data_IF_655704719402
#
_entry.id   IF_655704719402
#
_cell.length_a   1.000
_cell.length_b   1.000
_cell.length_c   1.000
_cell.angle_alpha   90.00
_cell.angle_beta   90.00
_cell.angle_gamma   90.00
#
_symmetry.space_group_name_H-M   'P 1'
#
loop_
_entity.id
_entity.type
_entity.pdbx_description
1 polymer ?
#
# COMPACT_ATOMS: atom_id res chain seq x y z
N UNK A 1 39.63 49.38 -40.00
CA UNK A 1 39.68 47.90 -39.44
C UNK A 1 38.63 48.33 -38.84
N UNK A 2 37.77 46.85 -39.63
CA UNK A 2 36.94 46.43 -38.93
C UNK A 2 36.97 45.38 -37.57
N UNK A 3 37.06 46.17 -36.26
CA UNK A 3 37.38 45.31 -34.83
C UNK A 3 36.17 44.21 -34.40
N UNK A 4 36.24 42.96 -34.53
CA UNK A 4 35.04 41.95 -34.45
C UNK A 4 36.12 41.80 -32.93
N UNK A 5 34.84 42.02 -31.97
CA UNK A 5 34.20 41.51 -30.70
C UNK A 5 34.10 40.10 -30.69
N UNK A 6 35.20 39.25 -29.85
CA UNK A 6 34.38 37.82 -29.62
C UNK A 6 33.37 38.10 -28.56
N UNK A 7 32.27 37.10 -29.08
CA UNK A 7 31.02 37.00 -28.35
C UNK A 7 31.51 35.61 -27.39
N UNK A 8 31.58 36.03 -25.96
CA UNK A 8 31.37 34.81 -25.32
C UNK A 8 29.90 33.80 -24.96
N UNK A 9 29.83 33.02 -25.32
CA UNK A 9 28.75 32.14 -24.76
C UNK A 9 28.81 31.33 -23.68
N UNK A 10 28.17 32.39 -22.65
CA UNK A 10 28.31 31.92 -21.00
C UNK A 10 27.45 30.69 -21.55
N UNK A 11 27.67 29.22 -21.39
CA UNK A 11 26.56 28.58 -21.14
C UNK A 11 26.01 28.25 -19.91
N UNK A 12 24.82 28.90 -19.70
CA UNK A 12 24.11 28.30 -18.46
C UNK A 12 23.98 26.88 -18.19
N UNK A 13 24.62 26.39 -17.56
CA UNK A 13 24.52 25.05 -16.61
C UNK A 13 23.75 24.98 -15.83
N UNK A 14 22.32 24.52 -16.35
CA UNK A 14 21.26 24.08 -15.25
C UNK A 14 21.62 23.17 -14.56
N UNK A 15 22.20 23.41 -13.27
CA UNK A 15 21.96 22.67 -12.34
C UNK A 15 20.25 22.16 -11.92
N UNK A 16 19.79 20.61 -12.28
CA UNK A 16 19.03 20.40 -11.96
C UNK A 16 19.28 19.77 -10.91
N UNK A 17 18.70 20.18 -9.47
CA UNK A 17 18.57 19.71 -8.25
C UNK A 17 18.15 18.86 -8.53
N UNK A 18 18.21 17.59 -7.26
CA UNK A 18 17.86 16.42 -7.48
C UNK A 18 16.40 16.55 -7.01
N UNK A 19 15.55 16.23 -7.84
CA UNK A 19 13.86 16.33 -7.37
C UNK A 19 13.73 15.20 -6.53
N UNK A 20 13.54 15.79 -4.96
CA UNK A 20 13.35 14.70 -4.21
C UNK A 20 12.09 14.20 -4.38
N UNK A 21 11.85 12.93 -4.68
CA UNK A 21 10.88 12.16 -4.23
C UNK A 21 9.73 12.44 -3.31
N UNK A 22 8.77 12.67 -4.11
CA UNK A 22 7.15 12.99 -3.18
C UNK A 22 7.15 12.29 -1.97
N UNK A 23 7.28 12.82 -0.88
CA UNK A 23 6.67 12.11 0.61
C UNK A 23 5.25 11.37 0.04
N UNK A 24 5.19 9.88 0.74
CA UNK A 24 3.91 9.28 0.39
C UNK A 24 2.25 9.88 1.23
N UNK A 25 2.66 10.88 1.91
CA UNK A 25 1.82 11.54 3.08
C UNK A 25 1.23 13.00 2.18
N UNK A 26 1.82 13.51 1.45
CA UNK A 26 1.29 14.54 0.70
C UNK A 26 0.58 13.96 -0.50
N UNK A 27 -0.39 14.90 -1.11
CA UNK A 27 -1.40 14.65 -1.84
C UNK A 27 -0.50 14.40 -3.56
N UNK A 28 -0.96 13.01 -4.28
CA UNK A 28 -0.24 13.01 -5.13
C UNK A 28 -0.33 13.15 -6.48
N UNK A 29 0.55 13.48 -7.79
CA UNK A 29 0.16 14.17 -8.85
C UNK A 29 -0.40 14.41 -9.81
N UNK A 30 -1.95 13.24 -9.48
CA UNK A 30 -2.82 13.40 -10.05
C UNK A 30 -3.87 14.37 -9.37
N UNK A 31 -4.46 14.96 -9.81
CA UNK A 31 -6.09 16.02 -10.05
C UNK A 31 -7.02 14.94 -9.31
N UNK A 32 -7.95 14.94 -8.89
CA UNK A 32 -8.67 13.88 -8.22
C UNK A 32 -9.99 13.97 -8.44
N UNK A 33 -10.39 13.20 -9.40
CA UNK A 33 -12.18 13.66 -9.57
C UNK A 33 -13.19 12.90 -8.74
N UNK A 34 -14.34 13.11 -8.59
CA UNK A 34 -15.21 11.45 -7.54
C UNK A 34 -16.66 12.06 -8.05
N UNK A 35 -17.35 10.48 -8.21
CA UNK A 35 -18.63 10.33 -8.51
C UNK A 35 -19.29 9.57 -7.82
N UNK A 36 -20.65 9.68 -7.38
CA UNK A 36 -21.73 8.75 -6.58
C UNK A 36 -22.25 8.24 -7.85
N UNK A 37 -22.41 6.90 -7.81
CA UNK A 37 -23.02 6.06 -8.49
C UNK A 37 -23.85 4.84 -7.48
N UNK A 38 -24.95 4.51 -9.13
CA UNK A 38 -26.01 3.64 -8.58
C UNK A 38 -26.18 3.26 -10.06
N UNK A 39 -26.12 1.66 -10.12
CA UNK A 39 -26.08 1.00 -10.91
C UNK A 39 -27.08 -0.54 -10.33
N UNK A 40 -27.76 -0.71 -11.45
CA UNK A 40 -28.12 -2.35 -11.40
C UNK A 40 -27.03 -3.95 -11.56
N UNK A 41 -26.95 -4.68 -10.14
CA UNK A 41 -25.62 -5.47 -10.78
C UNK A 41 -26.16 -6.33 -11.66
N UNK A 42 -25.35 -6.90 -12.40
CA UNK A 42 -25.73 -7.96 -13.76
C UNK A 42 -25.16 -9.28 -13.75
N UNK A 43 -23.64 -9.58 -12.68
CA UNK A 43 -22.82 -10.04 -12.62
C UNK A 43 -23.20 -11.55 -11.26
N UNK A 44 -24.17 -10.82 -10.28
CA UNK A 44 -23.37 -11.33 -9.22
C UNK A 44 -25.08 -11.54 -8.49
N UNK A 45 -26.12 -11.17 -8.53
CA UNK A 45 -27.56 -10.79 -8.68
C UNK A 45 -27.31 -10.04 -7.03
N UNK A 46 -27.02 -8.97 -7.11
CA UNK A 46 -26.94 -8.11 -5.96
C UNK A 46 -27.72 -7.04 -5.96
N UNK A 47 -28.72 -6.89 -7.02
CA UNK A 47 -29.13 -5.99 -7.42
C UNK A 47 -29.25 -4.53 -7.58
N UNK A 48 -29.67 -3.43 -6.79
CA UNK A 48 -29.32 -2.16 -6.75
C UNK A 48 -28.31 -2.38 -5.57
N UNK A 49 -26.66 -1.52 -6.72
CA UNK A 49 -25.75 -1.33 -5.67
C UNK A 49 -25.08 0.24 -5.58
N UNK A 50 -24.19 0.96 -4.46
CA UNK A 50 -24.59 2.08 -4.73
C UNK A 50 -22.62 2.20 -4.18
N UNK A 51 -22.24 3.35 -4.55
CA UNK A 51 -21.03 4.00 -4.15
C UNK A 51 -20.18 4.94 -4.82
N UNK A 52 -19.28 5.34 -4.21
CA UNK A 52 -18.52 6.80 -4.55
C UNK A 52 -16.81 6.52 -5.30
N UNK A 53 -17.10 6.86 -6.56
CA UNK A 53 -15.55 6.10 -7.00
C UNK A 53 -14.60 7.60 -7.41
N UNK A 54 -13.59 7.29 -6.71
CA UNK A 54 -12.42 8.57 -7.02
C UNK A 54 -11.52 7.71 -8.40
N UNK A 55 -11.13 8.91 -8.75
CA UNK A 55 -9.90 8.76 -10.05
C UNK A 55 -9.04 9.72 -10.35
N UNK A 56 -7.97 10.06 -11.19
CA UNK A 56 -7.54 10.56 -11.54
C UNK A 56 -8.24 11.49 -12.92
N UNK A 57 -8.09 12.64 -12.40
CA UNK A 57 -9.10 13.40 -13.48
C UNK A 57 -8.31 14.79 -14.32
N UNK A 58 -8.94 15.49 -14.80
CA UNK A 58 -8.46 16.96 -15.29
C UNK A 58 -8.41 17.89 -14.31
N UNK A 59 -8.76 17.93 -13.34
CA UNK A 59 -9.12 18.49 -12.01
C UNK A 59 -10.03 17.95 -11.05
N UNK A 60 -9.76 18.84 -10.05
CA UNK A 60 -10.04 18.29 -8.61
C UNK A 60 -11.82 18.38 -8.66
N UNK A 61 -12.62 17.58 -7.90
CA UNK A 61 -13.65 17.83 -7.00
C UNK A 61 -14.93 16.59 -8.00
N UNK A 62 -16.37 16.61 -7.57
CA UNK A 62 -17.03 16.28 -8.01
C UNK A 62 -17.59 16.05 -9.58
N UNK A 63 -17.51 14.85 -10.20
CA UNK A 63 -18.52 14.62 -11.76
C UNK A 63 -17.29 15.29 -12.84
N UNK A 64 -16.30 14.88 -12.20
CA UNK A 64 -14.98 15.97 -13.17
C UNK A 64 -14.50 14.92 -14.16
N UNK A 65 -13.72 14.98 -15.34
CA UNK A 65 -13.65 14.59 -16.91
C UNK A 65 -12.34 13.56 -16.23
N UNK A 66 -12.63 12.07 -16.63
CA UNK A 66 -11.62 11.31 -15.69
C UNK A 66 -10.30 11.47 -16.67
N UNK A 67 -8.84 11.28 -16.85
CA UNK A 67 -7.89 11.26 -17.26
C UNK A 67 -6.69 10.06 -17.28
N UNK A 68 -7.64 9.10 -18.50
CA UNK A 68 -6.90 8.13 -18.79
C UNK A 68 -5.73 8.32 -19.05
N UNK A 69 -4.84 9.49 -19.68
CA UNK A 69 -3.52 9.90 -19.85
C UNK A 69 -2.32 9.21 -19.52
N UNK A 70 -2.52 8.89 -17.83
CA UNK A 70 -1.38 8.13 -17.14
C UNK A 70 -1.57 6.91 -16.57
N UNK A 71 -3.23 6.33 -17.09
CA UNK A 71 -3.53 4.99 -17.24
C UNK A 71 -3.31 3.96 -17.46
N UNK A 72 -3.48 3.11 -17.92
CA UNK A 72 -4.77 2.35 -17.35
C UNK A 72 -4.05 1.85 -15.59
N UNK A 73 -4.85 2.39 -14.52
CA UNK A 73 -4.65 2.65 -13.22
C UNK A 73 -5.20 1.41 -12.37
N UNK A 74 -4.48 0.94 -11.59
CA UNK A 74 -4.96 -0.19 -10.67
C UNK A 74 -6.80 0.31 -9.58
N UNK A 75 -6.61 -0.61 -9.84
CA UNK A 75 -8.02 -0.65 -9.30
C UNK A 75 -8.25 -1.14 -7.62
N UNK A 76 -8.59 -0.34 -6.67
CA UNK A 76 -8.46 -0.38 -5.31
C UNK A 76 -10.40 0.10 -4.80
N UNK A 77 -11.04 -0.97 -4.05
CA UNK A 77 -12.09 -1.07 -3.38
C UNK A 77 -11.55 -0.68 -1.92
N UNK A 78 -12.48 0.17 -0.99
CA UNK A 78 -12.33 0.92 0.17
C UNK A 78 -14.19 0.03 0.68
N UNK A 79 -14.24 -0.30 1.70
CA UNK A 79 -15.56 -0.33 2.42
C UNK A 79 -15.60 -0.08 3.99
N UNK A 80 -16.96 0.54 4.02
CA UNK A 80 -16.39 1.67 5.77
C UNK A 80 -16.93 0.71 6.48
N UNK A 81 -16.81 1.46 8.12
CA UNK A 81 -17.33 0.76 9.01
C UNK A 81 -18.60 0.82 9.44
N UNK A 82 -19.25 0.11 10.54
CA UNK A 82 -20.75 0.27 10.74
C UNK A 82 -21.32 1.67 10.91
N UNK A 83 -22.54 1.78 9.70
CA UNK A 83 -22.81 3.00 9.74
C UNK A 83 -22.35 3.97 8.92
N UNK A 84 -21.31 3.90 8.73
CA UNK A 84 -20.62 5.39 8.16
C UNK A 84 -21.14 5.02 6.21
N UNK A 85 -20.90 6.22 5.62
CA UNK A 85 -21.33 6.24 4.47
C UNK A 85 -20.21 6.46 3.74
N UNK A 86 -20.03 5.88 2.13
CA UNK A 86 -18.02 5.90 1.67
C UNK A 86 -18.03 7.57 1.77
N UNK A 87 -18.70 9.05 2.37
CA UNK A 87 -18.28 10.17 2.25
C UNK A 87 -17.57 10.42 3.66
N UNK A 88 -17.59 9.20 4.73
CA UNK A 88 -16.69 9.76 5.69
C UNK A 88 -15.42 9.24 5.49
N UNK A 89 -14.52 8.76 4.17
CA UNK A 89 -13.66 8.61 3.81
C UNK A 89 -13.11 9.26 2.55
N UNK A 90 -13.77 10.26 2.11
CA UNK A 90 -13.12 10.97 1.07
C UNK A 90 -11.70 11.33 1.55
N UNK A 91 -10.95 11.94 2.13
CA UNK A 91 -10.03 12.00 2.37
C UNK A 91 -8.95 11.26 1.94
N UNK A 92 -9.02 10.17 2.42
CA UNK A 92 -8.00 8.39 2.67
C UNK A 92 -7.84 8.21 0.98
N UNK A 93 -9.44 8.33 0.70
CA UNK A 93 -9.56 7.42 -0.80
C UNK A 93 -9.48 8.76 -1.87
N UNK A 94 -9.67 9.98 -1.48
CA UNK A 94 -9.00 10.64 -2.51
C UNK A 94 -7.54 10.92 -2.48
N UNK A 95 -6.90 10.81 -1.38
CA UNK A 95 -5.35 10.69 -1.25
C UNK A 95 -5.02 9.43 -1.97
N UNK A 96 -5.70 8.08 -1.95
CA UNK A 96 -4.52 7.18 -3.20
C UNK A 96 -5.23 7.12 -4.28
N UNK A 97 -6.09 7.95 -4.44
CA UNK A 97 -6.77 8.25 -5.94
C UNK A 97 -5.48 9.36 -6.83
N UNK A 98 -4.98 10.34 -5.79
CA UNK A 98 -3.90 11.03 -6.01
C UNK A 98 -3.13 10.53 -6.73
N UNK A 99 -2.32 9.15 -6.09
CA UNK A 99 -1.21 8.58 -6.40
C UNK A 99 -1.92 7.86 -8.05
N UNK A 100 -2.67 7.85 -8.25
CA UNK A 100 -2.77 6.99 -9.44
C UNK A 100 -3.18 6.04 -9.41
N UNK A 101 -4.88 5.54 -8.46
CA UNK A 101 -5.33 4.33 -8.44
C UNK A 101 -6.89 4.69 -8.95
N UNK A 102 -7.97 3.84 -9.23
CA UNK A 102 -9.04 3.88 -8.92
C UNK A 102 -9.53 3.53 -8.04
N UNK A 103 -10.17 4.22 -7.43
CA UNK A 103 -10.99 3.67 -5.48
C UNK A 103 -12.50 3.51 -6.05
N UNK A 104 -13.04 3.05 -5.80
CA UNK A 104 -14.04 2.49 -5.00
C UNK A 104 -14.51 2.14 -4.00
N UNK A 105 -15.09 3.15 -3.05
CA UNK A 105 -16.02 3.29 -1.80
C UNK A 105 -17.18 2.65 -1.62
N UNK A 106 -17.50 1.51 -1.28
CA UNK A 106 -19.11 1.09 -1.23
C UNK A 106 -20.01 1.72 -0.51
N UNK A 107 -21.13 2.36 -1.20
CA UNK A 107 -22.39 3.19 -0.14
C UNK A 107 -23.62 2.32 -0.07
N UNK A 108 -23.77 1.06 0.37
CA UNK A 108 -24.36 -0.28 0.51
C UNK A 108 -23.92 -0.74 1.96
N UNK A 109 -24.97 -1.35 2.61
CA UNK A 109 -24.85 -1.58 3.96
C UNK A 109 -24.67 -0.58 5.05
N UNK A 110 -25.29 0.59 4.67
CA UNK A 110 -24.93 1.99 5.62
C UNK A 110 -26.42 1.80 6.68
N UNK A 111 -27.08 0.69 6.32
CA UNK A 111 -27.96 0.84 7.52
C UNK A 111 -27.86 0.22 8.85
N UNK A 112 -28.71 1.03 10.01
CA UNK A 112 -28.55 0.48 11.08
C UNK A 112 -28.85 -0.44 11.46
N UNK A 113 -29.61 -1.84 10.57
CA UNK A 113 -29.93 -3.02 10.70
C UNK A 113 -30.10 -3.43 9.27
N UNK A 114 -30.12 -5.57 9.46
CA UNK A 114 -30.07 -5.87 8.40
C UNK A 114 -28.88 -5.39 7.62
N UNK A 115 -27.81 -5.52 8.31
CA UNK A 115 -26.29 -5.21 7.69
C UNK A 115 -25.31 -6.24 7.99
N UNK A 116 -24.49 -6.94 6.85
CA UNK A 116 -23.59 -7.46 7.18
C UNK A 116 -22.50 -7.86 6.23
N UNK A 117 -21.16 -8.17 6.89
CA UNK A 117 -19.80 -8.12 6.38
C UNK A 117 -19.86 -8.61 5.08
N UNK A 118 -20.69 -10.13 5.23
CA UNK A 118 -20.73 -10.57 3.95
C UNK A 118 -21.62 -10.08 3.00
N UNK A 119 -22.41 -9.53 2.87
CA UNK A 119 -23.40 -8.39 1.72
C UNK A 119 -22.55 -7.45 0.99
N UNK A 120 -21.81 -6.70 2.05
CA UNK A 120 -21.21 -5.69 2.03
C UNK A 120 -19.74 -6.03 1.07
N UNK A 121 -19.07 -7.14 1.38
CA UNK A 121 -18.25 -7.99 0.48
C UNK A 121 -18.52 -8.03 -0.90
N UNK A 122 -20.17 -8.49 -0.97
CA UNK A 122 -20.23 -9.20 -2.48
C UNK A 122 -21.02 -7.94 -3.15
N UNK A 123 -21.26 -7.03 -2.73
CA UNK A 123 -21.37 -5.24 -3.24
C UNK A 123 -20.56 -4.96 -3.64
N UNK A 124 -19.18 -4.78 -2.56
CA UNK A 124 -18.09 -4.46 -3.22
C UNK A 124 -17.43 -5.25 -4.24
N UNK A 125 -17.41 -6.58 -4.32
CA UNK A 125 -17.31 -7.16 -5.21
C UNK A 125 -17.86 -6.99 -7.21
N UNK A 126 -19.44 -7.02 -6.65
CA UNK A 126 -20.25 -6.34 -7.86
C UNK A 126 -19.75 -4.98 -8.46
N UNK A 127 -19.42 -3.72 -7.21
CA UNK A 127 -19.07 -2.94 -7.93
C UNK A 127 -17.96 -2.24 -8.76
N UNK A 128 -16.73 -3.09 -7.95
CA UNK A 128 -15.12 -3.56 -8.65
C UNK A 128 -15.33 -4.15 -10.22
N UNK A 129 -15.97 -5.12 -9.97
CA UNK A 129 -16.56 -5.39 -11.74
C UNK A 129 -16.77 -4.69 -12.33
N UNK A 130 -18.20 -3.76 -12.07
CA UNK A 130 -18.94 -2.60 -12.85
C UNK A 130 -17.77 -1.50 -13.32
N UNK A 131 -17.31 -0.92 -12.67
CA UNK A 131 -15.88 -0.10 -12.37
C UNK A 131 -15.27 -0.78 -14.21
N UNK A 132 -14.56 -2.31 -13.37
CA UNK A 132 -13.86 -2.43 -15.07
C UNK A 132 -14.35 -2.69 -15.95
N UNK A 133 -15.78 -3.13 -16.13
CA UNK A 133 -16.81 -3.21 -17.37
C UNK A 133 -16.94 -1.50 -17.65
N UNK A 134 -16.83 -0.67 -17.10
CA UNK A 134 -17.68 0.78 -17.28
C UNK A 134 -15.89 1.19 -17.80
N UNK A 135 -14.63 0.52 -17.96
CA UNK A 135 -13.16 1.13 -17.85
C UNK A 135 -12.89 0.27 -19.49
N UNK A 136 -13.64 -0.77 -19.56
CA UNK A 136 -13.92 -1.57 -20.99
C UNK A 136 -14.55 -0.84 -21.88
N UNK A 137 -15.38 0.21 -21.70
CA UNK A 137 -16.93 0.58 -22.27
C UNK A 137 -16.66 2.33 -23.08
N UNK A 138 -16.07 2.24 -24.26
CA UNK A 138 -15.92 3.37 -25.00
C UNK A 138 -16.83 4.56 -25.18
N UNK A 139 -18.40 4.14 -24.67
CA UNK A 139 -18.85 4.96 -24.18
C UNK A 139 -19.48 5.31 -22.45
N UNK A 140 -18.78 5.07 -21.78
CA UNK A 140 -18.04 5.36 -20.20
C UNK A 140 -17.58 6.23 -20.41
N UNK A 141 -17.71 7.27 -19.00
CA UNK A 141 -17.25 8.33 -18.41
C UNK A 141 -15.52 7.49 -17.81
N UNK A 142 -15.42 6.23 -17.72
CA UNK A 142 -14.59 5.59 -17.46
C UNK A 142 -13.39 4.76 -18.33
N UNK A 143 -14.17 5.07 -19.26
CA UNK A 143 -13.40 4.17 -20.79
C UNK A 143 -10.91 4.69 -19.98
N UNK A 144 -10.89 3.49 -20.30
CA UNK A 144 -9.41 3.67 -20.52
C UNK A 144 -8.85 3.75 -18.58
N UNK A 145 -9.43 3.69 -17.70
CA UNK A 145 -9.32 4.21 -16.52
C UNK A 145 -8.52 2.87 -15.99
N UNK A 146 -9.18 1.51 -16.17
CA UNK A 146 -8.46 0.32 -15.40
C UNK A 146 -8.36 -1.05 -16.28
N UNK A 147 -8.06 -1.41 -16.22
CA UNK A 147 -7.23 -3.06 -17.44
C UNK A 147 -7.34 -4.39 -16.90
N UNK A 148 -8.26 -4.10 -16.06
CA UNK A 148 -8.77 -5.54 -15.21
C UNK A 148 -7.51 -6.43 -14.44
N UNK A 149 -6.63 -5.71 -14.01
CA UNK A 149 -5.22 -6.42 -12.96
C UNK A 149 -5.77 -6.78 -11.70
N UNK A 150 -4.90 -7.15 -11.28
CA UNK A 150 -5.06 -7.93 -9.88
C UNK A 150 -5.77 -6.87 -8.68
N UNK A 151 -6.83 -7.08 -8.14
CA UNK A 151 -7.44 -6.10 -7.40
C UNK A 151 -6.86 -5.80 -5.95
N UNK A 152 -6.79 -5.03 -5.42
CA UNK A 152 -6.22 -4.48 -4.24
C UNK A 152 -7.90 -4.09 -3.87
N UNK A 153 -8.17 -4.27 -2.17
CA UNK A 153 -9.26 -3.69 -1.14
C UNK A 153 -8.63 -3.45 0.03
N UNK A 154 -9.32 -2.20 0.56
CA UNK A 154 -9.12 -1.91 2.04
C UNK A 154 -10.20 -1.89 2.84
N UNK A 155 -10.29 -1.59 4.12
CA UNK A 155 -11.86 -1.41 4.44
C UNK A 155 -11.39 -1.48 6.15
N UNK A 156 -12.31 -0.47 6.93
CA UNK A 156 -12.42 0.30 8.20
C UNK A 156 -13.36 -0.24 9.22
N UNK A 157 -12.95 -1.03 10.25
CA UNK A 157 -13.95 -1.53 11.45
C UNK A 157 -14.86 -3.38 10.59
N UNK A 158 -16.65 -2.74 10.55
CA UNK A 158 -16.67 -4.09 9.42
C UNK A 158 -16.62 -3.98 8.29
N UNK A 159 -16.13 -2.88 7.30
CA UNK A 159 -15.54 -3.21 6.11
C UNK A 159 -14.34 -3.89 6.51
N UNK A 160 -13.21 -3.83 7.24
CA UNK A 160 -12.02 -4.30 7.35
C UNK A 160 -12.53 -6.07 7.99
N UNK A 161 -13.46 -6.10 8.40
CA UNK A 161 -13.48 -7.53 8.57
C UNK A 161 -14.03 -8.10 7.02
N UNK A 162 -14.67 -7.65 6.68
CA UNK A 162 -15.60 -8.11 5.19
C UNK A 162 -14.57 -8.13 4.50
N UNK A 163 -13.35 -7.70 4.22
CA UNK A 163 -11.99 -8.11 3.25
C UNK A 163 -11.81 -10.07 3.72
N UNK A 164 -12.54 -10.26 4.62
CA UNK A 164 -12.50 -11.60 5.07
C UNK A 164 -12.88 -12.64 3.90
N UNK A 165 -14.60 -11.95 3.73
CA UNK A 165 -15.31 -12.61 2.95
C UNK A 165 -14.96 -12.22 1.32
N UNK A 166 -14.66 -11.26 1.21
CA UNK A 166 -14.22 -10.49 -0.58
C UNK A 166 -13.27 -11.78 -0.63
N UNK A 167 -11.88 -11.88 -0.12
CA UNK A 167 -10.88 -12.49 -0.96
C UNK A 167 -11.01 -14.25 -0.80
N UNK A 168 -12.29 -14.85 -0.28
CA UNK A 168 -13.04 -15.80 -0.27
C UNK A 168 -13.71 -15.83 -2.06
N UNK A 169 -14.59 -14.45 -2.14
CA UNK A 169 -15.41 -14.04 -3.19
C UNK A 169 -14.94 -13.72 -4.39
N UNK A 170 -13.70 -13.38 -4.58
CA UNK A 170 -12.87 -12.75 -5.50
C UNK A 170 -11.59 -12.93 -5.57
N UNK A 171 -10.85 -14.15 -6.47
CA UNK A 171 -9.32 -14.72 -6.47
C UNK A 171 -8.50 -13.46 -7.17
N UNK A 172 -9.53 -12.25 -7.67
CA UNK A 172 -8.65 -11.06 -8.03
C UNK A 172 -7.94 -10.20 -6.92
N UNK A 173 -8.67 -10.33 -6.21
CA UNK A 173 -8.00 -9.31 -4.63
C UNK A 173 -6.50 -10.06 -4.32
N UNK A 174 -5.59 -9.46 -4.38
CA UNK A 174 -3.87 -10.22 -4.19
C UNK A 174 -3.47 -9.17 -3.12
N UNK A 175 -4.21 -7.74 -2.49
CA UNK A 175 -3.64 -7.24 -1.47
C UNK A 175 -4.89 -6.51 -1.17
N UNK A 176 -4.81 -6.42 0.71
CA UNK A 176 -5.91 -6.02 1.10
C UNK A 176 -4.91 -5.25 2.19
N UNK A 177 -5.91 -4.26 2.90
CA UNK A 177 -5.22 -3.62 3.73
C UNK A 177 -6.47 -3.12 5.14
N UNK A 178 -6.36 -3.96 6.25
CA UNK A 178 -6.96 -3.84 7.14
C UNK A 178 -7.34 -3.00 8.70
N UNK A 179 -8.18 -1.96 8.78
CA UNK A 179 -7.79 -0.76 9.37
C UNK A 179 -9.11 -1.03 10.50
N UNK A 180 -8.31 -1.07 11.59
CA UNK A 180 -9.06 -1.24 13.12
C UNK A 180 -10.19 -2.87 13.05
N UNK A 181 -10.11 -4.07 12.29
CA UNK A 181 -10.93 -4.69 11.40
C UNK A 181 -11.92 -5.38 12.59
N UNK A 182 -12.77 -5.38 12.24
CA UNK A 182 -14.04 -5.83 13.46
C UNK A 182 -14.08 -7.08 13.36
N UNK A 183 -14.16 -8.36 13.88
CA UNK A 183 -14.35 -9.55 14.22
C UNK A 183 -15.58 -9.95 13.26
N UNK A 184 -16.84 -9.31 14.02
CA UNK A 184 -18.04 -9.66 13.41
C UNK A 184 -19.09 -10.36 14.22
N UNK A 185 -18.67 -10.39 15.03
CA UNK A 185 -19.67 -10.91 16.47
C UNK A 185 -21.09 -10.51 16.56
N UNK A 186 -21.58 -9.71 16.11
CA UNK A 186 -22.70 -8.99 16.04
C UNK A 186 -23.39 -8.87 14.32
N UNK A 187 -22.99 -8.60 13.54
CA UNK A 187 -23.00 -8.21 12.28
C UNK A 187 -22.43 -9.36 10.78
N UNK A 188 -22.63 -10.72 11.26
CA UNK A 188 -22.10 -11.43 10.15
C UNK A 188 -21.68 -12.97 10.72
N UNK A 189 -20.95 -13.25 11.52
CA UNK A 189 -20.31 -13.75 12.50
C UNK A 189 -18.72 -14.12 12.23
N UNK A 190 -17.99 -13.54 13.29
CA UNK A 190 -16.47 -13.55 12.77
C UNK A 190 -15.79 -15.41 12.35
N UNK A 191 -16.67 -16.71 13.12
CA UNK A 191 -15.85 -17.93 13.03
C UNK A 191 -15.47 -18.64 11.40
N UNK A 192 -16.05 -17.92 10.54
CA UNK A 192 -16.08 -17.93 8.99
C UNK A 192 -14.94 -16.82 8.53
N UNK A 193 -15.01 -15.88 9.24
CA UNK A 193 -13.98 -14.53 8.62
C UNK A 193 -12.78 -15.39 8.38
N UNK A 194 -12.02 -15.68 10.02
CA UNK A 194 -10.95 -16.09 10.41
C UNK A 194 -10.57 -16.68 9.74
N UNK A 195 -11.42 -18.05 9.53
CA UNK A 195 -11.39 -19.17 8.56
C UNK A 195 -10.72 -19.01 6.94
N UNK A 196 -11.50 -17.96 6.53
CA UNK A 196 -11.12 -17.00 5.03
C UNK A 196 -9.50 -16.89 5.00
N UNK A 197 -9.48 -16.08 5.77
CA UNK A 197 -8.17 -15.51 6.20
C UNK A 197 -7.08 -16.29 6.18
N UNK A 198 -7.11 -17.30 6.48
CA UNK A 198 -6.59 -19.00 7.13
C UNK A 198 -5.60 -19.18 5.21
N UNK A 199 -6.25 -19.42 4.40
CA UNK A 199 -6.10 -19.33 3.04
C UNK A 199 -5.80 -18.86 2.34
N UNK A 200 -5.42 -17.37 2.48
CA UNK A 200 -5.34 -15.95 1.80
C UNK A 200 -3.91 -15.95 1.71
N UNK A 201 -3.22 -15.92 0.20
CA UNK A 201 -2.21 -16.36 -0.13
C UNK A 201 -1.30 -14.97 -0.89
N UNK A 202 -2.07 -13.65 -0.61
CA UNK A 202 -2.21 -12.32 -1.70
C UNK A 202 -1.43 -11.56 0.03
N UNK A 203 -1.14 -10.48 -0.20
CA UNK A 203 -0.76 -9.45 0.88
C UNK A 203 -1.24 -8.82 1.72
N UNK A 204 -0.99 -8.84 2.78
CA UNK A 204 -2.34 -8.04 3.80
C UNK A 204 -1.14 -7.12 4.91
N UNK A 205 -1.74 -5.99 4.97
CA UNK A 205 -1.31 -4.86 5.95
C UNK A 205 -2.84 -5.37 6.71
N UNK A 206 -2.51 -5.45 8.02
CA UNK A 206 -3.50 -5.24 9.33
C UNK A 206 -2.83 -3.93 10.33
N UNK A 207 -3.34 -2.87 10.06
CA UNK A 207 -3.57 -2.10 10.84
C UNK A 207 -4.23 -1.78 12.28
N UNK A 208 -4.06 -1.33 13.82
CA UNK A 208 -5.03 -1.44 14.65
C UNK A 208 -4.28 -0.25 15.40
N UNK A 209 -5.07 0.14 16.60
CA UNK A 209 -4.61 0.96 17.57
C UNK A 209 -5.13 0.82 18.85
N UNK A 210 -4.08 1.12 19.46
CA UNK A 210 -3.70 0.65 20.73
C UNK A 210 -4.68 1.42 22.16
N UNK A 211 -5.82 2.62 21.77
CA UNK A 211 -6.36 2.83 22.87
C UNK A 211 -7.86 2.92 22.09
N UNK A 212 -7.73 1.76 20.91
CA UNK A 212 -9.21 1.84 20.38
C UNK A 212 -10.28 1.07 21.42
N UNK A 213 -11.39 1.64 21.60
CA UNK A 213 -12.12 0.92 22.93
C UNK A 213 -13.32 0.21 21.72
N UNK A 214 -13.39 0.17 20.65
CA UNK A 214 -14.34 -0.45 20.09
C UNK A 214 -13.59 -2.10 19.69
N UNK A 215 -12.93 -2.16 19.00
CA UNK A 215 -12.11 -3.01 18.33
C UNK A 215 -10.78 -3.46 18.80
N UNK A 216 -11.12 -3.96 20.42
CA UNK A 216 -9.58 -4.06 21.31
C UNK A 216 -8.30 -4.46 20.33
N UNK A 217 -7.62 -3.79 20.08
CA UNK A 217 -6.22 -3.95 19.66
C UNK A 217 -5.52 -5.44 19.61
N UNK A 218 -5.68 -6.02 20.96
CA UNK A 218 -4.68 -7.41 21.05
C UNK A 218 -5.63 -8.54 21.14
N UNK A 219 -6.90 -8.14 21.74
CA UNK A 219 -8.12 -9.60 21.35
C UNK A 219 -9.12 -9.18 20.41
N UNK A 220 -8.80 -8.73 19.26
CA UNK A 220 -9.91 -8.51 18.41
C UNK A 220 -9.37 -8.30 17.27
N UNK A 221 -8.36 -7.51 17.01
CA UNK A 221 -7.28 -6.83 15.32
C UNK A 221 -6.55 -7.97 15.28
N UNK A 222 -5.55 -7.75 16.33
CA UNK A 222 -3.80 -8.72 16.17
C UNK A 222 -4.04 -10.32 15.46
N UNK A 223 -5.29 -10.63 15.88
CA UNK A 223 -5.81 -12.13 15.74
C UNK A 223 -5.89 -12.21 14.15
N UNK A 224 -6.06 -10.97 13.78
CA UNK A 224 -6.24 -11.41 11.83
C UNK A 224 -4.82 -10.95 11.30
N UNK A 225 -3.85 -10.50 11.76
CA UNK A 225 -2.55 -10.79 11.36
C UNK A 225 -1.79 -12.19 11.93
N UNK A 226 -2.15 -12.71 12.85
CA UNK A 226 -1.93 -14.06 13.04
C UNK A 226 -1.75 -15.06 12.43
N UNK A 227 -3.54 -14.93 11.77
CA UNK A 227 -3.74 -16.14 11.01
C UNK A 227 -3.59 -15.92 9.19
N UNK A 228 -3.43 -14.88 9.29
CA UNK A 228 -2.85 -14.47 7.74
C UNK A 228 -1.42 -15.54 7.44
N UNK A 229 -1.03 -16.60 8.05
CA UNK A 229 0.23 -16.77 7.73
C UNK A 229 0.34 -17.71 6.74
N UNK A 230 -0.90 -17.79 5.92
CA UNK A 230 -0.49 -18.30 4.73
C UNK A 230 -0.23 -16.95 3.25
N UNK A 231 -0.26 -15.86 3.58
CA UNK A 231 -0.22 -14.83 2.96
C UNK A 231 1.37 -14.84 2.54
N UNK A 232 1.99 -14.63 0.95
CA UNK A 232 3.13 -14.43 1.21
C UNK A 232 3.51 -13.13 1.86
N UNK A 233 2.73 -11.99 1.91
CA UNK A 233 3.58 -10.68 2.58
C UNK A 233 2.28 -10.31 3.83
N UNK A 234 2.84 -10.74 5.15
CA UNK A 234 1.81 -9.61 5.90
C UNK A 234 2.66 -8.94 6.67
N UNK A 235 1.62 -7.60 7.25
CA UNK A 235 2.91 -6.35 7.80
C UNK A 235 1.71 -6.20 9.21
N UNK A 236 2.15 -5.74 10.44
CA UNK A 236 1.10 -5.63 11.35
C UNK A 236 1.86 -4.07 11.64
N UNK A 237 0.86 -3.06 11.68
CA UNK A 237 1.53 -1.88 12.28
C UNK A 237 -0.03 -1.20 13.25
N UNK A 238 0.78 -1.35 14.80
CA UNK A 238 0.27 -0.59 16.11
C UNK A 238 -0.16 0.58 16.24
N UNK A 239 -1.01 1.52 16.11
CA UNK A 239 -0.54 3.06 16.41
C UNK A 239 -1.03 3.28 17.90
N UNK A 240 -0.07 4.10 18.24
CA UNK A 240 0.24 4.26 19.81
C UNK A 240 -0.64 5.68 20.08
N UNK A 241 -1.60 5.77 21.00
CA UNK A 241 -2.45 6.84 21.72
C UNK A 241 -3.63 7.08 20.50
N UNK A 242 -3.75 5.96 19.45
CA UNK A 242 -4.70 6.07 18.21
C UNK A 242 -6.01 5.23 18.89
N UNK A 243 -7.05 5.88 18.32
CA UNK A 243 -8.65 5.13 18.41
C UNK A 243 -9.15 4.22 16.87
N UNK A 244 -10.73 4.25 17.28
CA UNK A 244 -10.56 3.14 16.46
C UNK A 244 -11.03 4.18 14.72
N UNK A 245 -11.79 5.65 15.56
CA UNK A 245 -11.87 6.39 13.95
C UNK A 245 -10.63 7.04 13.43
N UNK A 246 -9.20 6.95 13.43
CA UNK A 246 -8.42 7.48 13.20
C UNK A 246 -7.86 7.40 11.78
N UNK A 247 -8.98 6.18 11.14
CA UNK A 247 -8.96 6.28 9.51
C UNK A 247 -9.89 7.27 8.86
N UNK A 248 -10.81 7.79 9.66
CA UNK A 248 -11.78 8.19 9.21
C UNK A 248 -11.58 10.03 8.84
N UNK A 249 -12.34 10.63 7.96
CA UNK A 249 -12.34 11.87 7.47
C UNK A 249 -12.41 12.52 9.16
N UNK A 250 -11.95 13.98 9.11
CA UNK A 250 -11.64 14.73 10.26
C UNK A 250 -12.99 15.29 10.75
N UNK A 251 -14.04 15.18 10.44
CA UNK A 251 -15.15 15.65 11.42
C UNK A 251 -16.16 14.85 11.61
N UNK A 252 -15.71 13.61 11.17
CA UNK A 252 -16.34 12.41 11.77
C UNK A 252 -14.84 11.64 13.17
N UNK A 253 -13.74 11.98 12.79
CA UNK A 253 -13.03 11.86 13.91
C UNK A 253 -13.32 12.77 14.56
N UNK A 254 -13.13 14.23 14.75
CA UNK A 254 -13.87 14.98 15.73
C UNK A 254 -15.35 14.62 16.14
N UNK A 255 -15.92 14.17 15.69
CA UNK A 255 -17.26 13.65 16.38
C UNK A 255 -17.08 12.53 17.50
N UNK A 256 -16.35 11.47 16.87
CA UNK A 256 -16.20 10.35 17.39
C UNK A 256 -14.78 9.63 18.32
N UNK A 257 -14.13 10.28 17.67
CA UNK A 257 -12.63 10.03 18.33
C UNK A 257 -12.17 10.28 19.79
N UNK A 258 -11.77 9.80 20.00
CA UNK A 258 -11.17 9.32 21.56
C UNK A 258 -9.72 9.21 22.52
N UNK A 259 -8.60 8.75 21.05
CA UNK A 259 -7.37 8.82 21.40
C UNK A 259 -6.77 9.46 22.04
N UNK A 260 -5.68 9.41 22.49
CA UNK A 260 -4.72 10.60 23.10
C UNK A 260 -3.41 11.19 22.01
N UNK A 261 -3.14 10.32 21.06
CA UNK A 261 -3.09 10.94 19.88
C UNK A 261 -3.86 12.23 18.81
N UNK A 262 -3.43 12.92 18.16
CA UNK A 262 -3.99 14.28 17.59
C UNK A 262 -4.76 13.39 16.46
N UNK A 263 -6.06 13.72 16.35
CA UNK A 263 -6.55 13.04 15.20
C UNK A 263 -5.95 13.49 13.67
N UNK A 264 -5.66 14.52 13.32
CA UNK A 264 -4.59 14.35 11.96
C UNK A 264 -3.62 13.39 12.07
N UNK A 265 -2.78 13.65 13.37
CA UNK A 265 -1.91 12.81 13.31
C UNK A 265 -2.17 11.14 13.08
N UNK A 266 -3.25 10.72 13.45
CA UNK A 266 -3.69 9.28 13.13
C UNK A 266 -3.74 9.10 11.95
N UNK A 267 -4.69 10.27 11.42
CA UNK A 267 -4.88 10.27 9.61
C UNK A 267 -4.20 10.12 8.57
N UNK A 268 -2.97 10.78 8.97
CA UNK A 268 -2.03 11.14 8.61
C UNK A 268 -0.87 9.43 8.44
N UNK A 269 -1.01 8.72 9.58
CA UNK A 269 -0.48 7.28 9.94
C UNK A 269 -1.03 6.59 9.28
N UNK A 270 -2.57 6.33 8.75
CA UNK A 270 -3.31 5.34 7.92
C UNK A 270 -2.88 5.72 6.51
N UNK A 271 -2.67 7.19 6.34
CA UNK A 271 -2.68 7.56 5.01
C UNK A 271 -1.12 6.94 4.38
N UNK A 272 -0.20 7.16 5.41
CA UNK A 272 1.02 6.53 4.96
C UNK A 272 1.16 4.97 4.96
N UNK A 273 0.62 4.69 5.49
CA UNK A 273 0.79 2.56 6.42
C UNK A 273 -0.55 2.59 4.71
N UNK A 274 -1.34 2.88 3.62
CA UNK A 274 -2.37 2.40 3.72
C UNK A 274 -1.39 2.44 2.16
N UNK A 275 -1.42 4.24 1.66
CA UNK A 275 -0.90 3.90 0.38
C UNK A 275 0.54 3.41 -0.33
N UNK A 276 0.98 3.68 1.01
CA UNK A 276 3.11 2.82 0.83
C UNK A 276 2.71 1.35 0.89
N UNK A 277 1.87 1.17 1.21
CA UNK A 277 1.27 -0.80 0.89
C UNK A 277 1.07 -1.27 -0.58
N UNK A 278 0.28 0.05 -0.83
CA UNK A 278 -0.11 -0.14 -2.28
C UNK A 278 0.59 -0.10 -3.24
N UNK A 279 1.59 1.36 -3.00
CA UNK A 279 2.45 1.77 -4.03
C UNK A 279 3.67 0.47 -4.22
N UNK A 280 3.97 -0.40 -2.83
CA UNK A 280 5.03 -1.78 -3.02
C UNK A 280 4.12 -2.47 -3.73
N UNK A 281 3.20 -2.92 -3.44
CA UNK A 281 2.20 -4.27 -3.25
C UNK A 281 1.75 -4.53 -4.98
N UNK A 282 1.50 -3.18 -5.25
CA UNK A 282 0.53 -3.33 -6.75
C UNK A 282 1.09 -2.25 -7.57
N UNK A 283 2.18 -1.15 -7.49
CA UNK A 283 2.76 -0.66 -8.30
C UNK A 283 4.26 -1.02 -8.17
N UNK A 284 5.36 -1.83 -7.19
CA UNK A 284 6.19 -2.11 -7.28
C UNK A 284 7.26 -1.45 -6.39
N UNK A 285 6.81 -0.25 -6.11
CA UNK A 285 7.65 1.15 -5.31
C UNK A 285 8.02 0.42 -4.04
N UNK A 286 9.10 -1.11 -4.46
CA UNK A 286 9.02 -1.44 -2.76
C UNK A 286 9.96 -0.50 -2.02
N UNK A 287 10.65 0.97 -2.48
CA UNK A 287 11.29 1.87 -1.19
C UNK A 287 9.79 2.68 -0.14
N UNK A 288 8.81 2.44 -0.78
CA UNK A 288 7.82 2.88 0.67
C UNK A 288 7.82 2.09 1.31
N UNK A 289 8.35 1.09 1.54
CA UNK A 289 8.33 0.42 2.96
C UNK A 289 9.44 1.11 3.97
N UNK A 290 10.08 2.13 3.23
CA UNK A 290 10.83 2.96 4.28
C UNK A 290 9.99 3.83 4.88
N UNK A 291 9.19 4.37 4.31
CA UNK A 291 7.71 5.52 5.09
C UNK A 291 7.37 4.31 6.16
N UNK A 292 7.06 3.30 5.77
CA UNK A 292 6.68 2.74 7.21
C UNK A 292 7.36 2.67 8.65
N UNK A 293 8.92 2.88 8.49
CA UNK A 293 9.95 2.79 9.22
C UNK A 293 9.80 4.34 9.44
N UNK A 294 9.35 5.12 9.15
CA UNK A 294 9.94 6.67 9.25
C UNK A 294 8.31 7.05 9.71
N UNK A 295 7.49 6.27 9.54
CA UNK A 295 5.74 6.78 10.64
C UNK A 295 5.91 6.75 11.84
N UNK A 296 5.87 8.15 12.37
CA UNK A 296 5.58 8.21 14.02
C UNK A 296 4.74 7.42 14.03
N UNK A 297 4.44 7.14 15.83
CA UNK A 297 3.48 6.69 16.95
C UNK A 297 3.25 5.10 16.63
N UNK A 298 4.00 4.52 15.54
CA UNK A 298 4.12 2.89 15.45
C UNK A 298 4.73 2.44 15.52
N UNK A 299 4.50 0.71 16.36
CA UNK A 299 5.16 -0.22 16.26
C UNK A 299 4.91 -1.26 15.30
N UNK A 300 5.92 -1.82 14.59
CA UNK A 300 5.65 -2.30 12.99
C UNK A 300 6.35 -3.78 13.21
N UNK A 301 5.67 -4.83 12.71
CA UNK A 301 6.17 -6.41 12.01
C UNK A 301 5.93 -6.65 11.03
N UNK A 302 6.75 -7.32 10.14
CA UNK A 302 6.55 -8.23 9.31
C UNK A 302 6.72 -9.27 8.74
N UNK A 303 6.08 -9.78 8.12
CA UNK A 303 6.57 -11.57 8.16
C UNK A 303 5.99 -11.58 6.33
N UNK A 304 7.05 -12.58 5.98
CA UNK A 304 6.71 -13.04 4.22
C UNK A 304 8.12 -13.28 4.16
N UNK A 305 7.85 -14.92 3.44
CA UNK A 305 8.34 -15.82 2.57
C UNK A 305 9.19 -15.03 0.93
N UNK A 306 8.74 -13.62 0.91
CA UNK A 306 9.19 -13.17 -0.18
C UNK A 306 9.15 -11.41 -0.19
N UNK A 307 10.58 -11.58 0.26
CA UNK A 307 11.06 -10.77 1.19
C UNK A 307 11.57 -9.38 0.11
N UNK A 308 10.64 -8.29 0.44
CA UNK A 308 10.86 -6.94 -0.13
C UNK A 308 12.03 -6.49 0.08
N UNK A 309 12.73 -5.50 -0.98
CA UNK A 309 13.79 -4.75 -0.55
C UNK A 309 14.21 -3.39 -0.92
N UNK A 310 14.33 -2.25 -0.31
CA UNK A 310 14.79 -1.00 -0.48
C UNK A 310 15.86 -0.38 -0.21
N UNK A 311 16.11 0.13 -1.70
CA UNK A 311 17.58 0.63 -1.57
C UNK A 311 16.97 2.22 -2.32
N UNK A 312 17.97 2.86 -1.35
CA UNK A 312 17.91 4.58 -2.32
C UNK A 312 19.44 5.10 -1.53
N UNK A 313 19.25 6.46 -2.06
CA UNK A 313 20.33 7.33 -1.24
C UNK A 313 19.22 7.75 -0.39
N UNK A 314 19.83 7.97 0.65
CA UNK A 314 19.40 8.56 2.15
C UNK A 314 18.52 10.23 1.43
N UNK A 315 17.57 10.59 1.56
CA UNK A 315 17.09 12.00 1.19
C UNK A 315 17.53 12.94 2.51
N UNK A 316 17.94 12.46 3.87
CA UNK A 316 18.58 13.77 4.58
C UNK A 316 20.05 13.30 4.63
N UNK A 317 20.64 12.44 3.92
CA UNK A 317 22.21 13.03 3.66
C UNK A 317 22.53 11.80 2.95
N UNK A 318 22.66 12.25 1.62
CA UNK A 318 23.01 12.04 0.26
C UNK A 318 24.30 11.53 0.37
N UNK A 319 25.56 11.59 1.67
CA UNK A 319 26.47 10.50 1.50
C UNK A 319 26.00 9.12 1.78
N UNK A 320 25.03 8.71 2.50
CA UNK A 320 24.45 7.56 2.24
C UNK A 320 23.14 6.74 1.78
N UNK A 321 23.60 5.38 1.87
CA UNK A 321 22.54 4.18 1.11
C UNK A 321 21.70 3.80 2.11
N UNK A 322 19.97 3.96 2.17
CA UNK A 322 19.11 3.48 3.04
C UNK A 322 19.04 1.74 2.37
N UNK A 323 19.68 0.71 3.03
CA UNK A 323 19.24 -0.68 2.61
C UNK A 323 18.39 -1.36 3.40
N UNK A 324 17.15 -2.04 3.32
CA UNK A 324 16.25 -2.62 4.06
C UNK A 324 15.22 -3.52 3.70
N UNK A 325 14.88 -4.48 4.06
CA UNK A 325 13.79 -5.72 4.09
C UNK A 325 13.18 -6.12 5.17
N UNK A 326 12.40 -6.31 4.71
CA UNK A 326 11.59 -7.31 5.73
C UNK A 326 11.80 -9.52 5.28
N UNK A 327 11.30 -9.90 6.67
CA UNK A 327 11.64 -11.52 6.46
C UNK A 327 10.68 -12.00 7.46
N UNK A 328 10.70 -13.62 7.44
CA UNK A 328 10.40 -14.05 8.49
C UNK A 328 11.29 -13.69 10.05
N UNK A 329 10.40 -13.61 11.09
CA UNK A 329 10.71 -13.45 12.38
C UNK A 329 11.91 -15.00 12.36
N UNK A 330 13.14 -14.48 13.03
CA UNK A 330 13.76 -15.40 13.20
C UNK A 330 14.57 -16.23 12.39
N UNK A 331 14.64 -15.56 10.94
CA UNK A 331 15.26 -15.89 9.74
C UNK A 331 16.53 -15.05 9.63
N UNK A 332 17.41 -16.11 9.14
CA UNK A 332 18.54 -15.09 8.38
C UNK A 332 18.06 -14.08 7.21
N UNK A 333 18.22 -12.90 7.73
CA UNK A 333 18.20 -12.03 6.36
C UNK A 333 19.56 -11.39 6.02
N UNK A 334 20.19 -11.30 4.66
CA UNK A 334 21.34 -11.06 3.91
C UNK A 334 20.61 -9.97 2.88
N UNK A 335 21.45 -8.82 3.22
CA UNK A 335 21.37 -8.08 1.86
C UNK A 335 22.79 -7.80 1.01
N UNK A 336 22.58 -8.12 0.09
CA UNK A 336 23.92 -8.05 -0.70
C UNK A 336 24.07 -7.13 -1.59
N UNK A 337 25.32 -6.69 -2.05
CA UNK A 337 25.60 -5.12 -3.25
C UNK A 337 26.18 -5.90 -4.35
N UNK A 338 26.39 -5.14 -5.73
CA UNK A 338 27.17 -6.11 -6.96
C UNK A 338 27.27 -4.23 -7.37
N UNK A 339 28.60 -4.53 -8.45
CA UNK A 339 28.61 -3.47 -9.45
C UNK A 339 28.15 -4.08 -11.05
N UNK A 340 27.47 -5.03 -10.87
CA UNK A 340 26.96 -5.66 -12.17
C UNK A 340 25.85 -6.71 -11.90
N UNK A 341 24.89 -7.10 -12.57
CA UNK A 341 23.94 -8.00 -12.55
C UNK A 341 24.71 -9.18 -13.14
N UNK A 342 24.38 -10.62 -12.24
CA UNK A 342 24.59 -11.98 -12.83
C UNK A 342 23.68 -12.73 -13.18
N UNK A 343 23.56 -14.10 -13.06
CA UNK A 343 22.70 -15.02 -13.26
C UNK A 343 23.13 -16.00 -12.73
N UNK A 344 22.61 -16.91 -11.52
CA UNK A 344 22.85 -17.59 -10.87
C UNK A 344 21.50 -18.92 -10.24
N UNK A 345 20.91 -19.31 -10.94
CA UNK A 345 19.83 -20.33 -9.88
C UNK A 345 20.51 -21.04 -9.03
N UNK A 346 19.50 -20.55 -7.79
CA UNK A 346 19.56 -21.18 -6.40
C UNK A 346 18.57 -21.43 -6.29
N UNK A 347 18.24 -22.58 -4.73
CA UNK A 347 16.82 -23.25 -4.33
C UNK A 347 16.43 -22.10 -3.49
N UNK A 348 16.72 -20.90 -3.64
CA UNK A 348 15.91 -19.57 -3.13
C UNK A 348 15.40 -18.65 -4.24
N UNK A 349 15.40 -19.22 -5.36
CA UNK A 349 15.43 -18.63 -6.95
C UNK A 349 16.97 -17.87 -7.70
N UNK A 350 16.37 -16.95 -8.58
CA UNK A 350 17.86 -16.68 -9.36
C UNK A 350 18.69 -15.44 -8.47
N UNK A 351 19.66 -15.65 -7.91
CA UNK A 351 20.46 -14.86 -7.59
C UNK A 351 21.27 -13.73 -9.01
N UNK A 352 20.46 -12.54 -8.96
CA UNK A 352 20.87 -11.91 -9.96
C UNK A 352 22.22 -10.84 -10.14
N UNK A 353 22.75 -11.22 -9.32
CA UNK A 353 24.64 -10.39 -8.68
C UNK A 353 25.22 -11.01 -9.21
N UNK A 354 26.50 -9.95 -10.36
CA UNK A 354 27.32 -10.42 -10.53
C UNK A 354 28.52 -10.93 -9.26
N UNK A 355 28.41 -12.16 -9.14
CA UNK A 355 29.29 -13.12 -7.62
C UNK A 355 30.77 -12.61 -7.92
N UNK A 356 31.47 -12.04 -9.22
CA UNK A 356 32.58 -11.62 -8.89
C UNK A 356 32.93 -10.25 -8.49
N UNK A 357 32.11 -9.43 -8.63
CA UNK A 357 31.82 -7.81 -7.62
C UNK A 357 31.23 -7.86 -6.48
N UNK A 358 30.16 -9.06 -6.22
CA UNK A 358 29.24 -9.17 -5.00
C UNK A 358 29.58 -9.26 -3.44
N UNK A 359 29.25 -8.02 -2.90
CA UNK A 359 29.33 -8.19 -1.56
C UNK A 359 28.19 -8.05 -0.21
N UNK A 360 28.46 -8.64 0.67
CA UNK A 360 27.44 -8.86 1.52
C UNK A 360 27.97 -7.20 2.54
N UNK A 361 26.11 -7.09 2.26
CA UNK A 361 26.13 -5.12 3.42
C UNK A 361 25.51 -5.85 4.72
N UNK A 362 24.69 -6.82 4.61
CA UNK A 362 24.30 -7.17 5.64
C UNK A 362 23.64 -8.57 5.96
N UNK A 363 24.06 -9.14 7.33
CA UNK A 363 23.73 -10.51 7.52
C UNK A 363 23.15 -10.58 9.01
N UNK A 364 21.95 -10.79 8.96
CA UNK A 364 21.51 -10.85 10.53
C UNK A 364 20.38 -11.61 10.28
N UNK A 365 20.67 -12.32 11.97
CA UNK A 365 19.10 -12.96 12.16
C UNK A 365 17.72 -12.06 12.71
N UNK A 366 16.69 -12.19 11.85
CA UNK A 366 15.74 -10.85 12.51
C UNK A 366 15.08 -11.41 13.69
N UNK A 367 14.80 -10.28 14.47
CA UNK A 367 14.12 -10.31 15.87
C UNK A 367 12.47 -10.39 15.22
N UNK A 368 11.97 -10.51 16.40
CA UNK A 368 10.82 -10.28 16.22
C UNK A 368 9.56 -9.26 15.72
N UNK A 369 10.40 -7.93 15.48
CA UNK A 369 9.84 -7.34 14.46
C UNK A 369 9.70 -7.61 12.53
N UNK A 370 10.95 -8.99 12.60
CA UNK A 370 10.78 -9.37 11.01
C UNK A 370 11.18 -8.26 9.46
N UNK A 371 12.12 -7.28 10.26
CA UNK A 371 12.49 -6.48 9.69
C UNK A 371 14.11 -5.58 10.34
N UNK A 372 15.11 -5.10 9.31
CA UNK A 372 16.28 -5.00 9.69
C UNK A 372 16.46 -3.85 8.42
N UNK A 373 17.22 -2.96 8.89
CA UNK A 373 17.59 -1.36 8.08
C UNK A 373 19.19 -1.29 8.34
N UNK A 374 19.64 -1.05 7.76
CA UNK A 374 21.16 -0.25 7.51
C UNK A 374 21.51 1.03 6.82
N UNK A 375 22.44 1.85 7.74
CA UNK A 375 22.34 3.26 6.40
C UNK A 375 24.08 2.68 6.20
N UNK A 376 24.18 2.50 4.43
CA UNK A 376 25.65 2.47 3.72
C UNK A 376 26.79 3.27 3.72
N UNK A 377 27.63 4.19 4.10
CA UNK A 377 28.50 5.15 3.66
C UNK A 377 28.86 4.60 2.11
N UNK A 378 28.58 5.85 1.30
CA UNK A 378 28.48 5.92 -0.04
C UNK A 378 30.50 6.17 -0.12
N UNK A 379 30.98 5.33 -0.93
CA UNK A 379 32.34 5.54 -1.52
C UNK A 379 32.55 6.70 -2.08
N UNK A 380 33.53 6.80 -2.27
CA UNK A 380 34.07 8.10 -3.22
C UNK A 380 34.23 7.31 -4.79
N UNK A 381 34.92 6.17 -4.69
CA UNK A 381 34.97 5.33 -6.05
C UNK A 381 33.65 4.76 -6.22
N UNK A 382 32.56 4.87 -6.46
CA UNK A 382 31.10 4.46 -6.52
C UNK A 382 30.62 5.80 -7.19
N UNK A 383 30.86 7.41 -6.98
CA UNK A 383 31.04 8.06 -7.91
C UNK A 383 30.45 8.07 -9.10
N UNK A 384 29.07 8.36 -10.42
CA UNK A 384 29.17 7.73 -11.69
C UNK A 384 28.79 5.97 -11.67
N UNK A 385 28.71 5.08 -10.89
CA UNK A 385 28.14 3.82 -10.61
C UNK A 385 26.74 3.36 -10.79
N UNK A 386 25.81 2.64 -10.96
CA UNK A 386 24.99 1.99 -10.84
C UNK A 386 25.07 0.86 -9.88
N UNK A 387 24.77 0.78 -8.74
CA UNK A 387 25.13 -0.58 -7.52
C UNK A 387 23.67 -1.49 -7.66
N UNK A 388 23.68 -2.48 -7.67
CA UNK A 388 22.75 -3.50 -8.03
C UNK A 388 22.25 -4.48 -6.52
N UNK A 389 21.79 -4.27 -5.70
CA UNK A 389 21.42 -4.81 -4.47
C UNK A 389 19.81 -5.81 -4.66
N UNK A 390 20.23 -6.80 -3.64
CA UNK A 390 19.34 -8.41 -3.57
C UNK A 390 19.40 -8.69 -1.97
N UNK A 391 18.20 -8.87 -1.44
CA UNK A 391 18.31 -9.67 -0.29
C UNK A 391 17.75 -11.11 -0.05
N UNK A 392 17.89 -11.98 0.15
CA UNK A 392 17.67 -13.13 0.77
C UNK A 392 17.16 -13.51 2.31
N UNK A 393 16.01 -13.67 2.40
CA UNK A 393 15.57 -14.12 3.80
C UNK A 393 15.57 -15.73 3.61
N UNK A 394 16.22 -16.54 4.49
CA UNK A 394 15.99 -17.76 5.09
C UNK A 394 16.10 -18.41 5.98
N UNK A 395 15.65 -19.50 6.00
CA UNK A 395 15.43 -20.56 7.57
C UNK A 395 16.02 -21.95 7.01
N UNK A 396 17.43 -22.47 7.30
CA UNK A 396 17.55 -23.37 6.51
C UNK A 396 17.30 -23.49 4.48
N UNK A 397 16.52 -24.99 4.31
CA UNK A 397 16.75 -24.74 2.56
C UNK A 397 15.10 -23.93 2.52
N UNK A 398 14.60 -23.49 3.41
CA UNK A 398 13.43 -22.49 2.95
C UNK A 398 13.78 -21.07 2.85
N UNK A 399 13.29 -20.20 2.06
CA UNK A 399 13.30 -18.86 1.53
C UNK A 399 13.41 -17.73 0.51
N UNK A 400 13.45 -17.22 -0.10
CA UNK A 400 13.56 -16.52 -1.48
C UNK A 400 14.15 -15.38 -1.37
N UNK A 401 14.81 -14.86 -2.25
CA UNK A 401 15.04 -13.67 -3.09
C UNK A 401 14.56 -12.54 -3.54
N UNK A 402 14.88 -11.48 -2.95
CA UNK A 402 14.33 -10.57 -3.45
C UNK A 402 14.13 -10.01 -5.18
N UNK A 403 13.86 -9.18 -5.68
CA UNK A 403 13.94 -8.56 -6.69
C UNK A 403 15.38 -7.91 -6.74
N UNK A 404 15.91 -7.62 -8.03
CA UNK A 404 16.97 -7.16 -7.92
C UNK A 404 16.61 -5.29 -7.81
N UNK A 405 17.16 -4.59 -7.36
CA UNK A 405 17.15 -3.07 -7.31
C UNK A 405 18.01 -2.23 -7.43
N UNK A 406 18.04 -1.13 -8.29
CA UNK A 406 19.25 -0.32 -8.34
C UNK A 406 19.35 0.95 -7.82
N UNK A 407 20.61 1.87 -8.07
CA UNK A 407 20.97 3.19 -7.28
C UNK A 407 22.10 3.22 -8.20
N UNK A 408 22.41 4.51 -8.68
CA UNK A 408 22.81 5.45 -9.33
C UNK A 408 23.29 6.49 -8.20
N UNK A 409 24.44 6.32 -8.80
CA UNK A 409 25.51 7.21 -7.69
C UNK A 409 25.91 8.26 -8.55
N UNK A 410 26.00 9.84 -7.88
CA UNK A 410 25.72 10.76 -8.79
C UNK A 410 27.19 11.22 -8.68
#
# INVERSE_FOLDING_TARGET
MKHILPLILLGAFFYSAPIFAQQVDEPGPHAVGWRDISFRDSHYGRGRVEGRIYYPAVSHGENQVADPSQGPFPLTGFMHGYIEPASDYDELCTHIASWGFVVMSNDTETGLLFVSMQSEAKDTRALMQWVEDQSQSSSSWLDGMTDNHPWSASGHSMGGGALSYLVNYESRVRTIVMLEPYQGSLLGGSSNGFNAFQSYDGNALIIGADEDLTNNYNSVVRPWFEQADNSRRRVWALLHGGDHFGSTDADIHALWGFGSLDGDEQHLAHRRLVLGFLLAEIKGEQNCYYDFTQTQHISLEGDTKAPPLWSFIDPSNSAQLILGSFGTPAWRLRIAGSMSTGSLNTIYGELGLDQSSMQIARDHVLGSSGWDEINVPIQPSWSGLTLYFQALSNHGTNGALSEITEVTIP
#
